data_IF_908589133296
#
_entry.id   IF_908589133296
#
_cell.length_a   1.000
_cell.length_b   1.000
_cell.length_c   1.000
_cell.angle_alpha   90.00
_cell.angle_beta   90.00
_cell.angle_gamma   90.00
#
_symmetry.space_group_name_H-M   'P 1'
#
loop_
_entity.id
_entity.type
_entity.pdbx_description
1 polymer ?
#
# COMPACT_ATOMS: atom_id res chain seq x y z
N UNK A 1 -42.42 45.49 37.64
CA UNK A 1 -43.27 45.50 36.38
C UNK A 1 -42.39 44.33 35.43
N UNK A 2 -42.37 43.58 34.89
CA UNK A 2 -43.08 42.37 34.12
C UNK A 2 -42.69 41.13 34.41
N UNK A 3 -43.23 39.59 35.57
CA UNK A 3 -42.69 38.76 35.13
C UNK A 3 -43.65 38.17 33.86
N UNK A 4 -43.05 37.41 33.69
CA UNK A 4 -43.56 36.33 32.81
C UNK A 4 -42.96 34.82 32.33
N UNK A 5 -43.92 34.15 32.85
CA UNK A 5 -43.77 32.85 33.38
C UNK A 5 -43.26 31.59 32.09
N UNK A 6 -42.35 30.92 31.95
CA UNK A 6 -42.72 29.64 31.13
C UNK A 6 -42.19 28.43 31.98
N UNK A 7 -43.44 27.27 31.58
CA UNK A 7 -43.95 26.25 32.39
C UNK A 7 -42.09 25.46 31.90
N UNK A 8 -41.80 24.67 33.22
CA UNK A 8 -41.08 23.60 32.67
C UNK A 8 -41.80 22.14 32.60
N UNK A 9 -41.11 21.98 31.38
CA UNK A 9 -41.36 20.57 30.80
C UNK A 9 -40.35 19.68 31.56
N UNK A 10 -40.86 18.53 31.87
CA UNK A 10 -39.69 17.33 32.08
C UNK A 10 -39.48 16.65 30.70
N UNK A 11 -38.18 16.54 30.25
CA UNK A 11 -37.91 15.58 29.19
C UNK A 11 -37.42 14.56 29.83
N UNK A 12 -37.64 13.32 29.59
CA UNK A 12 -37.10 12.34 30.01
C UNK A 12 -35.76 12.00 29.20
N UNK A 13 -34.44 11.92 29.83
CA UNK A 13 -33.43 11.41 29.25
C UNK A 13 -33.47 10.21 28.94
N UNK A 14 -33.35 9.95 27.22
CA UNK A 14 -33.17 8.60 27.06
C UNK A 14 -31.69 8.70 26.76
N UNK A 15 -30.70 7.40 27.23
CA UNK A 15 -29.57 7.29 27.53
C UNK A 15 -28.89 6.77 26.50
N UNK A 16 -27.82 7.33 25.93
CA UNK A 16 -27.49 7.02 24.31
C UNK A 16 -26.57 5.63 24.17
N UNK A 17 -26.92 4.90 25.10
CA UNK A 17 -26.88 2.97 25.00
C UNK A 17 -28.09 2.44 24.21
N UNK A 18 -29.11 2.95 24.72
CA UNK A 18 -30.96 3.02 23.87
C UNK A 18 -30.87 2.49 22.41
N UNK A 19 -30.32 3.68 22.18
CA UNK A 19 -30.46 3.83 20.52
C UNK A 19 -29.25 2.89 19.94
N UNK A 20 -28.36 2.66 20.19
CA UNK A 20 -27.26 1.24 19.79
C UNK A 20 -27.93 0.49 20.02
N UNK A 21 -28.92 -0.25 20.99
CA UNK A 21 -29.26 -1.43 21.24
C UNK A 21 -30.65 -1.94 20.41
N UNK A 22 -31.16 -0.47 20.36
CA UNK A 22 -31.86 -0.60 19.15
C UNK A 22 -32.12 -1.35 17.87
N UNK A 23 -30.94 -0.17 17.55
CA UNK A 23 -29.71 -1.07 16.42
C UNK A 23 -29.62 -2.45 16.05
N UNK A 24 -29.26 -2.97 16.58
CA UNK A 24 -28.17 -4.01 17.32
C UNK A 24 -29.69 -4.81 17.22
N UNK A 25 -30.68 -5.09 17.95
CA UNK A 25 -31.85 -5.56 18.15
C UNK A 25 -32.21 -5.77 16.56
N UNK A 26 -32.58 -4.54 15.76
CA UNK A 26 -33.47 -4.19 14.77
C UNK A 26 -32.43 -5.39 13.59
N UNK A 27 -31.05 -4.95 13.46
CA UNK A 27 -30.25 -5.79 12.65
C UNK A 27 -30.44 -7.81 12.75
N UNK A 28 -30.16 -7.70 14.08
CA UNK A 28 -30.55 -9.51 14.63
C UNK A 28 -31.96 -9.84 14.02
N UNK A 29 -32.67 -8.90 14.05
CA UNK A 29 -34.33 -9.38 13.69
C UNK A 29 -34.45 -9.48 12.44
N UNK A 30 -33.18 -9.22 11.62
CA UNK A 30 -33.75 -8.63 10.24
C UNK A 30 -32.84 -10.19 9.21
N UNK A 31 -31.49 -10.58 9.91
CA UNK A 31 -30.95 -11.78 9.90
C UNK A 31 -31.91 -12.99 10.22
N UNK A 32 -32.70 -12.90 11.95
CA UNK A 32 -33.50 -13.96 11.71
C UNK A 32 -34.31 -14.52 11.18
N UNK A 33 -34.85 -13.49 10.41
CA UNK A 33 -35.92 -13.26 8.94
C UNK A 33 -35.41 -13.96 7.75
N UNK A 34 -34.20 -12.96 7.20
CA UNK A 34 -33.49 -13.81 6.74
C UNK A 34 -32.94 -15.70 6.90
N UNK A 35 -32.73 -15.85 7.66
CA UNK A 35 -32.70 -17.57 7.82
C UNK A 35 -33.57 -18.17 8.53
N UNK A 36 -34.71 -17.61 8.54
CA UNK A 36 -36.41 -18.33 8.18
C UNK A 36 -36.59 -18.46 6.87
N UNK A 37 -36.33 -17.55 5.83
CA UNK A 37 -36.89 -17.91 4.31
C UNK A 37 -35.91 -18.46 4.13
N UNK A 38 -34.66 -18.66 3.86
CA UNK A 38 -33.81 -19.63 3.24
C UNK A 38 -34.02 -20.82 4.05
N UNK A 39 -34.24 -21.33 5.82
CA UNK A 39 -34.56 -22.57 6.01
C UNK A 39 -35.89 -22.81 5.50
N UNK A 40 -36.95 -22.20 5.03
CA UNK A 40 -38.23 -22.82 4.58
C UNK A 40 -37.85 -22.70 2.87
N UNK A 41 -36.95 -22.34 2.52
CA UNK A 41 -36.59 -22.56 1.21
C UNK A 41 -36.13 -23.86 1.01
N UNK A 42 -35.30 -24.26 1.93
CA UNK A 42 -34.27 -25.40 2.11
C UNK A 42 -35.56 -26.51 2.51
N UNK A 43 -36.30 -26.70 3.48
CA UNK A 43 -37.02 -27.34 3.87
C UNK A 43 -38.48 -28.10 2.65
N UNK A 44 -38.92 -27.49 1.64
CA UNK A 44 -39.44 -26.83 0.81
C UNK A 44 -38.80 -28.01 -0.17
N UNK A 45 -37.07 -28.18 -0.31
CA UNK A 45 -36.69 -28.94 -1.37
C UNK A 45 -36.53 -29.95 -0.56
N UNK A 46 -36.56 -30.60 0.83
CA UNK A 46 -36.05 -31.74 1.16
C UNK A 46 -37.14 -32.59 1.49
N UNK A 47 -38.76 -32.43 0.95
CA UNK A 47 -39.96 -33.26 1.43
C UNK A 47 -39.91 -34.23 0.77
N UNK A 48 -40.08 -35.23 1.48
CA UNK A 48 -40.10 -36.39 0.82
C UNK A 48 -41.74 -36.69 0.47
N UNK A 49 -42.37 -36.91 -0.89
CA UNK A 49 -43.60 -37.76 -1.17
C UNK A 49 -43.68 -39.04 -1.24
N UNK A 50 -44.67 -39.07 -0.26
CA UNK A 50 -45.11 -40.47 0.88
C UNK A 50 -46.08 -40.82 -0.68
N UNK A 51 -45.93 -42.10 -0.31
CA UNK A 51 -46.76 -42.83 -0.99
C UNK A 51 -48.34 -42.76 -1.42
N UNK A 52 -48.92 -42.75 -2.29
CA UNK A 52 -50.49 -43.03 -2.30
C UNK A 52 -50.50 -44.13 -3.07
N UNK A 53 -50.91 -45.10 -2.15
CA UNK A 53 -51.77 -46.72 -3.11
C UNK A 53 -52.88 -45.97 -3.22
N UNK A 54 -53.33 -46.60 -4.88
CA UNK A 54 -54.76 -46.59 -5.37
C UNK A 54 -55.04 -47.99 -6.30
N UNK A 55 -56.09 -48.68 -5.36
CA UNK A 55 -56.43 -49.80 -6.23
C UNK A 55 -57.02 -49.84 -8.04
N UNK A 56 -56.17 -50.90 -8.40
CA UNK A 56 -57.06 -51.17 -9.77
C UNK A 56 -58.58 -51.56 -9.77
N UNK A 57 -59.27 -50.58 -10.40
CA UNK A 57 -60.63 -51.07 -11.37
C UNK A 57 -60.70 -49.76 -12.21
N UNK A 58 -61.16 -49.58 -13.24
CA UNK A 58 -61.90 -48.87 -14.53
C UNK A 58 -61.26 -47.48 -14.97
N UNK A 59 -60.38 -47.97 -15.92
CA UNK A 59 -60.88 -47.56 -17.67
C UNK A 59 -59.96 -48.38 -18.60
N UNK A 60 -60.50 -49.71 -19.11
CA UNK A 60 -60.30 -49.39 -21.05
C UNK A 60 -60.96 -48.43 -21.78
N UNK A 61 -60.12 -48.49 -22.14
CA UNK A 61 -60.91 -47.27 -23.51
C UNK A 61 -60.78 -45.95 -22.96
N UNK A 62 -58.99 -45.40 -23.49
CA UNK A 62 -58.76 -43.88 -24.17
C UNK A 62 -57.66 -44.06 -24.93
N UNK A 63 -58.07 -44.23 -26.26
CA UNK A 63 -56.88 -43.96 -27.25
C UNK A 63 -55.81 -43.64 -26.66
N UNK A 64 -54.65 -44.21 -27.82
CA UNK A 64 -53.36 -43.63 -28.06
C UNK A 64 -53.37 -42.26 -28.78
N UNK A 65 -52.82 -41.56 -27.60
CA UNK A 65 -52.13 -40.56 -28.13
C UNK A 65 -50.32 -40.49 -28.60
N UNK A 66 -50.32 -40.29 -29.64
CA UNK A 66 -48.37 -40.27 -29.97
C UNK A 66 -48.08 -39.04 -29.69
N UNK A 67 -46.97 -39.53 -28.81
CA UNK A 67 -46.11 -38.49 -27.81
C UNK A 67 -45.81 -38.15 -29.66
N UNK A 68 -45.60 -36.54 -29.55
CA UNK A 68 -44.64 -36.22 -30.75
C UNK A 68 -43.32 -36.39 -30.74
N UNK A 69 -42.54 -37.26 -31.55
CA UNK A 69 -41.02 -37.46 -31.69
C UNK A 69 -40.77 -36.48 -31.23
N UNK A 70 -39.61 -36.01 -30.45
CA UNK A 70 -38.77 -35.20 -30.10
C UNK A 70 -37.79 -34.36 -31.30
N UNK A 71 -38.43 -33.33 -31.95
CA UNK A 71 -37.83 -33.20 -33.21
C UNK A 71 -35.89 -33.31 -33.24
N UNK A 72 -35.49 -33.66 -34.12
CA UNK A 72 -34.25 -33.52 -34.44
C UNK A 72 -33.75 -32.00 -34.13
N UNK A 73 -34.68 -31.33 -34.70
CA UNK A 73 -34.40 -29.62 -34.19
C UNK A 73 -33.83 -29.53 -32.68
N UNK A 74 -34.79 -29.95 -31.71
CA UNK A 74 -34.90 -29.94 -30.40
C UNK A 74 -33.67 -30.14 -29.68
N UNK A 75 -33.20 -31.38 -30.18
CA UNK A 75 -31.84 -31.91 -29.44
C UNK A 75 -30.60 -31.53 -30.34
N UNK A 76 -30.79 -31.03 -31.27
CA UNK A 76 -29.64 -29.83 -31.72
C UNK A 76 -29.82 -28.70 -31.04
N UNK A 77 -30.38 -27.77 -30.80
CA UNK A 77 -30.31 -27.00 -29.98
C UNK A 77 -30.00 -27.35 -28.04
N UNK A 78 -30.36 -28.17 -27.77
CA UNK A 78 -29.87 -28.80 -26.42
C UNK A 78 -28.36 -28.95 -26.85
N UNK A 79 -27.85 -29.53 -27.84
CA UNK A 79 -26.48 -30.10 -28.04
C UNK A 79 -25.65 -28.65 -28.25
N UNK A 80 -26.32 -27.76 -28.78
CA UNK A 80 -25.58 -26.09 -28.58
C UNK A 80 -25.39 -25.39 -27.10
N UNK A 81 -26.05 -25.62 -26.41
CA UNK A 81 -26.72 -24.55 -25.21
C UNK A 81 -25.51 -25.34 -23.96
N UNK A 82 -25.14 -26.08 -24.27
CA UNK A 82 -24.15 -27.12 -23.11
C UNK A 82 -22.72 -26.63 -23.55
N UNK A 83 -22.60 -26.74 -24.62
CA UNK A 83 -20.87 -26.21 -25.20
C UNK A 83 -20.89 -24.81 -24.81
N UNK A 84 -22.15 -23.83 -25.31
CA UNK A 84 -21.82 -22.54 -24.79
C UNK A 84 -22.05 -22.49 -23.28
N UNK A 85 -22.85 -22.88 -22.40
CA UNK A 85 -22.58 -23.12 -21.01
C UNK A 85 -21.54 -23.10 -20.40
N UNK A 86 -20.64 -24.20 -20.81
CA UNK A 86 -19.51 -24.89 -20.03
C UNK A 86 -18.34 -23.85 -20.44
N UNK A 87 -18.73 -22.90 -22.38
CA UNK A 87 -17.41 -21.71 -22.24
C UNK A 87 -17.99 -20.88 -21.91
N UNK A 88 -18.79 -20.61 -21.69
CA UNK A 88 -19.68 -19.43 -20.75
C UNK A 88 -18.98 -19.79 -19.08
N UNK A 89 -19.38 -20.76 -18.62
CA UNK A 89 -18.34 -21.23 -17.01
C UNK A 89 -17.19 -21.15 -16.93
N UNK A 90 -16.49 -21.35 -17.74
CA UNK A 90 -14.83 -21.17 -18.06
C UNK A 90 -14.32 -19.65 -18.53
N UNK A 91 -15.42 -19.17 -19.41
CA UNK A 91 -15.05 -17.61 -19.10
C UNK A 91 -15.39 -16.57 -18.01
N UNK A 92 -16.31 -17.16 -17.56
CA UNK A 92 -16.28 -16.57 -15.79
C UNK A 92 -15.14 -16.85 -14.57
N UNK A 93 -14.63 -17.77 -14.99
CA UNK A 93 -14.00 -18.12 -14.28
C UNK A 93 -12.53 -17.92 -14.21
N UNK A 94 -12.16 -17.84 -15.88
CA UNK A 94 -10.93 -16.80 -16.24
C UNK A 94 -11.08 -15.63 -16.06
N UNK A 95 -12.20 -15.11 -16.34
CA UNK A 95 -12.54 -13.46 -15.82
C UNK A 95 -12.29 -13.38 -14.52
N UNK A 96 -12.65 -14.07 -13.33
CA UNK A 96 -12.86 -13.90 -12.09
C UNK A 96 -11.36 -14.23 -11.58
N UNK A 97 -10.68 -15.27 -12.13
CA UNK A 97 -9.18 -15.16 -11.60
C UNK A 97 -8.02 -14.31 -11.81
N UNK A 98 -8.11 -14.00 -12.81
CA UNK A 98 -7.44 -13.31 -14.10
C UNK A 98 -7.88 -11.94 -13.74
N UNK A 99 -9.29 -10.90 -12.97
CA UNK A 99 -9.60 -9.71 -12.89
C UNK A 99 -8.85 -8.23 -13.28
N UNK A 100 -7.70 -8.84 -12.37
CA UNK A 100 -6.72 -7.88 -12.17
C UNK A 100 -5.77 -7.65 -13.51
N UNK A 101 -5.60 -8.79 -13.82
CA UNK A 101 -4.44 -8.92 -14.82
C UNK A 101 -5.34 -8.06 -16.14
N UNK A 102 -6.48 -8.75 -16.46
CA UNK A 102 -7.12 -7.75 -17.13
C UNK A 102 -7.84 -6.53 -17.49
N UNK A 103 -7.78 -6.02 -15.75
CA UNK A 103 -8.26 -4.98 -15.85
C UNK A 103 -6.94 -3.53 -16.19
N UNK A 104 -5.82 -4.25 -15.63
CA UNK A 104 -5.07 -3.46 -15.94
C UNK A 104 -4.25 -3.41 -17.02
N UNK A 105 -4.62 -4.34 -18.06
CA UNK A 105 -4.26 -4.65 -19.74
C UNK A 105 -5.26 -4.03 -20.27
N UNK A 106 -6.67 -3.50 -19.99
CA UNK A 106 -7.52 -2.78 -20.29
C UNK A 106 -7.53 -1.62 -19.63
N UNK A 107 -6.63 -1.13 -18.72
CA UNK A 107 -6.63 0.12 -18.58
C UNK A 107 -6.71 1.41 -18.99
N UNK A 108 -5.64 1.31 -19.95
CA UNK A 108 -5.62 2.50 -21.06
C UNK A 108 -7.07 2.65 -21.69
N UNK A 109 -7.67 2.33 -21.83
CA UNK A 109 -9.21 1.86 -22.52
C UNK A 109 -10.31 2.58 -21.62
N UNK A 110 -9.95 2.63 -20.44
CA UNK A 110 -11.25 3.37 -19.36
C UNK A 110 -10.52 3.93 -18.04
N UNK A 111 -9.07 4.01 -17.94
CA UNK A 111 -9.03 4.84 -16.97
C UNK A 111 -8.08 5.94 -17.31
N UNK A 112 -7.58 7.09 -16.72
CA UNK A 112 -6.85 8.45 -17.16
C UNK A 112 -5.87 8.92 -16.02
N UNK A 113 -4.49 9.11 -16.61
CA UNK A 113 -3.34 9.50 -15.86
C UNK A 113 -3.78 10.55 -14.91
N UNK A 114 -3.67 10.66 -13.99
CA UNK A 114 -3.42 11.85 -12.67
C UNK A 114 -2.87 13.12 -13.11
N UNK A 115 -3.38 14.24 -13.17
CA UNK A 115 -2.63 15.44 -13.01
C UNK A 115 -0.92 15.47 -13.19
N UNK A 116 -0.57 15.77 -13.91
CA UNK A 116 1.02 15.49 -13.90
C UNK A 116 1.32 16.84 -13.12
N UNK A 117 2.90 16.61 -12.39
CA UNK A 117 3.03 17.73 -11.20
C UNK A 117 4.24 18.88 -12.38
N UNK A 118 4.17 19.76 -12.00
CA UNK A 118 5.09 20.77 -12.43
C UNK A 118 6.58 20.74 -11.77
N UNK A 119 7.26 20.20 -12.63
CA UNK A 119 8.54 19.55 -12.01
C UNK A 119 9.19 20.98 -11.67
N UNK A 120 10.22 20.70 -10.24
CA UNK A 120 11.22 22.13 -10.41
C UNK A 120 12.31 21.50 -10.47
N UNK A 121 13.46 22.13 -11.63
CA UNK A 121 14.98 21.60 -12.25
C UNK A 121 16.00 21.50 -10.31
N UNK A 122 16.72 20.42 -10.01
CA UNK A 122 17.51 19.98 -9.16
C UNK A 122 18.97 20.42 -9.69
N UNK A 123 19.35 21.65 -9.43
CA UNK A 123 20.72 21.83 -10.14
C UNK A 123 21.45 21.47 -9.09
N UNK A 124 23.09 20.70 -9.20
CA UNK A 124 23.87 20.12 -8.36
C UNK A 124 25.02 20.44 -9.21
N UNK A 125 25.98 21.04 -8.88
CA UNK A 125 27.88 20.33 -9.44
C UNK A 125 28.33 20.50 -7.88
N UNK A 126 29.28 19.63 -8.26
CA UNK A 126 30.25 19.68 -6.85
C UNK A 126 31.19 20.98 -6.54
N UNK A 127 31.20 21.34 -5.63
CA UNK A 127 32.12 22.67 -5.59
C UNK A 127 31.46 23.82 -6.16
N UNK A 128 30.17 23.85 -5.80
CA UNK A 128 29.40 25.23 -6.08
C UNK A 128 29.20 25.59 -4.61
N UNK A 129 28.89 27.18 -4.34
CA UNK A 129 28.64 27.46 -3.06
C UNK A 129 27.16 27.39 -2.77
N UNK A 130 26.91 27.04 -2.00
CA UNK A 130 25.41 27.01 -1.35
C UNK A 130 24.12 28.16 -2.12
N UNK A 131 25.06 29.38 -1.72
CA UNK A 131 24.22 30.73 -1.88
C UNK A 131 23.74 30.87 -3.40
N UNK A 132 24.81 30.38 -4.44
CA UNK A 132 24.97 30.13 -6.50
C UNK A 132 23.89 29.25 -6.23
N UNK A 133 23.79 27.75 -5.45
CA UNK A 133 22.89 26.63 -5.69
C UNK A 133 21.59 27.31 -5.59
N UNK A 134 21.10 27.99 -4.69
CA UNK A 134 19.92 28.38 -3.93
C UNK A 134 19.45 29.29 -5.24
N UNK A 135 20.57 30.54 -5.77
CA UNK A 135 19.67 31.43 -6.60
C UNK A 135 19.74 30.99 -7.97
N UNK A 136 20.40 29.88 -8.23
CA UNK A 136 19.86 29.04 -9.66
C UNK A 136 18.71 28.04 -9.77
N UNK A 137 18.28 27.81 -8.32
CA UNK A 137 16.99 27.34 -8.07
C UNK A 137 16.02 28.56 -8.38
N UNK A 138 16.21 29.67 -8.10
CA UNK A 138 15.00 30.80 -8.02
C UNK A 138 15.14 31.52 -6.15
N UNK A 139 15.60 30.59 -5.81
CA UNK A 139 15.64 30.47 -3.97
C UNK A 139 16.43 32.00 -3.56
N UNK A 140 16.60 32.78 -2.36
CA UNK A 140 17.26 33.10 -1.98
C UNK A 140 18.16 32.33 -0.81
N UNK A 141 19.03 32.88 0.09
CA UNK A 141 19.66 31.49 1.43
C UNK A 141 19.49 32.21 2.48
N UNK A 142 19.24 31.80 3.44
CA UNK A 142 18.72 31.79 4.87
C UNK A 142 20.68 32.17 5.72
N UNK A 143 20.76 32.77 6.07
CA UNK A 143 21.19 33.50 7.07
C UNK A 143 21.91 32.54 8.03
N UNK A 144 21.17 31.71 8.34
CA UNK A 144 21.11 30.09 9.22
C UNK A 144 20.81 29.55 8.66
N UNK A 145 20.97 28.03 8.50
CA UNK A 145 20.54 27.09 8.35
C UNK A 145 19.17 26.28 9.45
N UNK A 146 18.06 26.17 8.82
CA UNK A 146 16.71 25.85 9.29
C UNK A 146 17.05 24.13 10.09
N UNK A 147 16.34 23.67 10.84
CA UNK A 147 16.63 22.59 11.23
C UNK A 147 15.53 21.51 10.04
N UNK A 148 16.09 20.33 10.20
CA UNK A 148 15.17 18.94 9.34
C UNK A 148 15.19 18.02 9.89
N UNK A 149 14.10 17.49 9.82
CA UNK A 149 13.49 16.29 10.59
C UNK A 149 13.10 15.42 9.40
N UNK A 150 13.62 14.27 9.57
CA UNK A 150 13.33 12.83 8.76
C UNK A 150 12.17 12.39 9.12
N UNK A 151 11.36 11.76 9.10
CA UNK A 151 10.27 10.70 9.68
C UNK A 151 9.90 10.16 8.95
N UNK A 152 9.42 8.57 9.69
CA UNK A 152 9.64 7.61 9.03
C UNK A 152 8.86 6.66 9.55
N UNK A 153 7.54 6.08 9.39
CA UNK A 153 7.24 4.63 9.69
C UNK A 153 8.32 3.21 9.78
N UNK A 154 8.45 2.57 10.40
CA UNK A 154 9.39 1.79 10.43
C UNK A 154 8.94 0.07 10.24
N UNK A 155 9.07 -0.92 9.41
CA UNK A 155 8.50 -1.98 9.86
C UNK A 155 9.80 -2.88 10.08
N UNK A 156 10.67 -3.30 8.46
CA UNK A 156 12.01 -4.37 8.58
C UNK A 156 12.72 -4.04 7.99
N UNK A 157 13.25 -2.87 7.49
CA UNK A 157 13.95 -2.25 6.49
C UNK A 157 14.93 -2.06 6.98
N UNK A 158 15.70 -2.63 8.17
CA UNK A 158 17.35 -2.27 8.69
C UNK A 158 18.36 -2.09 7.97
N UNK A 159 18.67 -2.39 7.00
CA UNK A 159 19.66 -2.30 6.06
C UNK A 159 19.53 -0.89 5.18
N UNK A 160 18.01 -0.79 4.46
CA UNK A 160 17.77 0.49 3.81
C UNK A 160 18.02 1.65 4.68
N UNK A 161 17.43 1.31 6.12
CA UNK A 161 17.38 2.18 7.47
C UNK A 161 19.06 3.01 7.82
N UNK A 162 19.61 1.94 7.87
CA UNK A 162 21.21 1.89 7.95
C UNK A 162 21.43 2.80 6.49
N UNK A 163 21.31 3.09 5.51
CA UNK A 163 21.95 3.23 4.23
C UNK A 163 21.21 4.58 4.81
N UNK A 164 20.13 4.87 4.86
CA UNK A 164 19.42 5.83 4.94
C UNK A 164 19.77 7.47 5.74
N UNK A 165 19.90 6.26 7.34
CA UNK A 165 20.93 7.71 8.14
C UNK A 165 22.14 7.38 8.32
N UNK A 166 23.14 6.88 7.67
CA UNK A 166 24.36 7.15 7.09
C UNK A 166 24.10 7.66 6.34
N UNK A 167 23.83 8.02 5.53
CA UNK A 167 23.79 9.09 4.33
C UNK A 167 23.65 10.56 5.05
N UNK A 168 22.27 10.58 5.31
CA UNK A 168 21.77 12.07 6.23
C UNK A 168 22.11 12.25 7.30
N UNK A 169 22.87 11.35 8.18
CA UNK A 169 23.61 12.00 9.45
C UNK A 169 23.82 13.21 9.30
N UNK A 170 24.67 13.79 8.41
CA UNK A 170 25.50 15.16 8.35
C UNK A 170 24.32 16.42 8.47
N UNK A 171 22.91 16.15 7.95
CA UNK A 171 21.89 17.12 6.84
C UNK A 171 20.89 16.83 7.76
N UNK A 172 20.69 15.80 8.56
CA UNK A 172 19.60 16.09 9.26
C UNK A 172 19.53 16.25 10.82
N UNK A 173 18.94 17.06 11.45
CA UNK A 173 18.73 17.10 13.39
C UNK A 173 18.29 16.00 14.08
N UNK A 174 16.70 15.62 13.37
CA UNK A 174 16.81 14.79 14.17
C UNK A 174 15.92 13.51 12.93
N UNK A 175 16.40 12.23 13.58
CA UNK A 175 15.88 11.20 13.13
C UNK A 175 14.33 10.54 13.90
N UNK A 176 13.19 10.67 13.00
CA UNK A 176 11.90 10.31 13.84
C UNK A 176 11.23 8.75 13.53
N UNK A 177 11.39 8.18 13.98
CA UNK A 177 10.87 6.35 13.78
C UNK A 177 9.99 6.20 14.69
N UNK A 178 8.96 5.94 14.45
CA UNK A 178 7.64 5.46 14.56
C UNK A 178 7.55 3.48 14.35
N UNK A 179 7.78 2.72 14.99
CA UNK A 179 7.13 1.37 14.97
C UNK A 179 6.07 0.96 15.70
N UNK A 180 5.30 -0.25 14.84
CA UNK A 180 4.13 -0.60 15.50
C UNK A 180 4.29 -2.32 15.96
N UNK A 181 4.08 -2.60 16.72
CA UNK A 181 4.12 -4.28 17.12
C UNK A 181 3.40 -5.05 16.49
N UNK A 182 2.57 -4.67 15.70
CA UNK A 182 2.24 -4.94 14.72
C UNK A 182 1.89 -4.88 12.63
N UNK A 183 1.63 -5.87 11.86
CA UNK A 183 1.74 -4.83 10.66
C UNK A 183 0.24 -4.44 10.23
N UNK A 184 0.43 -3.72 9.35
CA UNK A 184 -0.56 -2.82 9.03
C UNK A 184 -2.30 -4.36 8.24
N UNK A 185 -1.55 -5.80 7.88
CA UNK A 185 -2.35 -6.57 8.28
C UNK A 185 -3.16 -7.04 9.86
N UNK A 186 -2.70 -6.68 11.02
CA UNK A 186 -2.93 -6.98 11.66
C UNK A 186 -1.98 -8.40 12.67
N UNK A 187 -1.01 -8.43 11.72
CA UNK A 187 -0.25 -9.86 12.23
C UNK A 187 0.66 -9.57 13.25
N UNK A 188 0.86 -9.78 14.15
CA UNK A 188 1.63 -9.17 15.16
C UNK A 188 3.65 -9.39 15.10
N UNK A 189 4.32 -8.27 15.01
CA UNK A 189 5.59 -8.30 14.71
C UNK A 189 6.44 -7.65 15.97
N UNK A 190 7.71 -8.62 15.79
CA UNK A 190 8.90 -7.93 16.67
C UNK A 190 8.98 -6.61 16.38
N UNK A 191 9.54 -5.86 17.03
CA UNK A 191 9.87 -4.51 17.36
C UNK A 191 11.69 -4.77 16.92
N UNK A 192 11.87 -4.88 15.46
CA UNK A 192 12.98 -5.03 14.89
C UNK A 192 13.46 -4.01 15.49
N UNK A 193 13.63 -2.61 15.02
CA UNK A 193 14.53 -1.05 15.52
C UNK A 193 14.60 -1.47 16.83
N UNK A 194 13.75 -1.68 17.72
CA UNK A 194 14.27 -1.61 18.84
C UNK A 194 15.17 -2.55 19.53
N UNK A 195 15.11 -3.64 19.13
CA UNK A 195 15.82 -5.39 19.16
C UNK A 195 17.49 -4.71 18.85
N UNK A 196 17.17 -4.05 17.47
CA UNK A 196 18.72 -3.69 16.79
C UNK A 196 18.64 -2.21 17.06
N UNK A 197 18.76 -1.56 18.06
CA UNK A 197 19.02 -0.26 18.10
C UNK A 197 20.56 0.22 18.49
N UNK A 198 20.77 -0.82 18.47
CA UNK A 198 22.32 -0.62 18.70
C UNK A 198 23.38 -0.72 17.85
N UNK A 199 22.93 -1.00 16.70
CA UNK A 199 23.27 -0.68 15.21
C UNK A 199 23.37 0.44 14.55
N UNK A 200 22.16 1.59 15.50
CA UNK A 200 21.90 2.79 14.82
C UNK A 200 22.58 3.43 15.76
N UNK A 201 23.61 3.08 16.59
CA UNK A 201 24.29 3.95 17.75
C UNK A 201 24.82 4.91 16.91
N UNK A 202 25.31 5.08 16.22
CA UNK A 202 26.53 6.01 15.36
C UNK A 202 25.26 7.32 14.74
N UNK A 203 23.69 7.40 15.14
CA UNK A 203 22.94 8.49 14.91
C UNK A 203 21.96 8.36 16.32
N UNK A 204 22.37 7.76 17.32
CA UNK A 204 21.78 7.82 18.39
C UNK A 204 21.40 9.11 18.91
N UNK A 205 22.22 9.59 18.81
CA UNK A 205 22.30 11.40 19.76
C UNK A 205 20.91 12.00 19.11
N UNK A 206 20.36 11.83 17.49
CA UNK A 206 19.59 12.62 16.87
C UNK A 206 18.18 11.76 16.92
N UNK A 207 18.22 10.21 17.12
CA UNK A 207 17.23 9.36 17.09
C UNK A 207 15.67 9.51 17.93
N UNK A 208 14.73 10.50 17.73
CA UNK A 208 13.85 10.00 18.14
C UNK A 208 12.92 8.97 18.04
N UNK A 209 12.70 7.80 18.72
CA UNK A 209 12.13 7.06 18.63
C UNK A 209 10.67 6.49 19.68
N UNK A 210 9.53 5.96 19.53
CA UNK A 210 8.24 5.79 19.73
C UNK A 210 7.88 4.23 19.14
N UNK A 211 7.55 4.09 20.38
CA UNK A 211 6.79 2.47 20.20
C UNK A 211 5.03 2.73 19.69
N UNK A 212 4.31 2.17 18.66
CA UNK A 212 2.82 2.12 18.61
C UNK A 212 2.25 0.98 19.04
N UNK A 213 1.67 1.02 20.03
CA UNK A 213 0.81 -0.70 20.67
C UNK A 213 -0.60 -1.11 19.78
N UNK A 214 -0.53 -1.78 18.51
CA UNK A 214 -1.28 -1.96 18.48
C UNK A 214 -2.20 -3.06 18.68
N UNK A 215 -3.54 -3.18 19.19
CA UNK A 215 -3.97 -4.29 20.12
C UNK A 215 -4.13 -5.09 19.07
N UNK A 216 -4.38 -6.76 19.45
CA UNK A 216 -4.17 -7.90 18.87
C UNK A 216 -5.77 -7.29 17.82
N UNK A 217 -5.67 -7.68 16.74
CA UNK A 217 -6.89 -7.53 16.05
C UNK A 217 -7.99 -8.92 15.55
N UNK A 218 -9.12 -8.77 16.33
CA UNK A 218 -10.37 -9.76 16.78
C UNK A 218 -10.15 -11.04 14.88
N UNK A 219 -9.73 -11.77 14.90
CA UNK A 219 -10.02 -12.63 13.62
C UNK A 219 -10.70 -12.66 12.84
N UNK A 220 -11.66 -11.55 13.03
CA UNK A 220 -12.81 -11.46 12.13
C UNK A 220 -12.89 -9.83 11.10
N UNK A 221 -11.97 -8.93 12.19
CA UNK A 221 -12.29 -7.88 12.15
C UNK A 221 -11.81 -7.33 10.54
N UNK A 222 -12.73 -7.44 9.10
CA UNK A 222 -12.17 -6.43 8.08
C UNK A 222 -11.99 -5.18 8.26
N UNK A 223 -10.83 -4.68 8.88
CA UNK A 223 -10.11 -3.60 8.60
C UNK A 223 -9.32 -3.58 7.68
N UNK A 224 -9.67 -2.55 6.67
CA UNK A 224 -8.93 -2.53 5.85
C UNK A 224 -7.78 -2.00 6.02
N UNK A 225 -6.32 -2.53 5.43
CA UNK A 225 -4.84 -2.45 6.22
C UNK A 225 -5.08 -0.88 5.89
N UNK A 226 -4.95 0.08 5.12
CA UNK A 226 -5.11 0.99 4.25
C UNK A 226 -5.47 2.20 5.93
N UNK A 227 -6.84 1.81 6.52
CA UNK A 227 -7.06 2.21 7.79
C UNK A 227 -6.48 2.32 9.05
N UNK A 228 -5.16 0.86 8.69
CA UNK A 228 -4.45 0.67 10.02
C UNK A 228 -3.63 1.81 9.63
N UNK A 229 -2.66 1.83 8.30
CA UNK A 229 -1.41 2.41 8.12
C UNK A 229 -1.98 4.14 8.44
N UNK A 230 -3.33 4.49 8.21
CA UNK A 230 -3.25 6.33 8.00
C UNK A 230 -3.78 6.37 9.73
N UNK A 231 -3.83 5.36 10.86
CA UNK A 231 -3.94 5.44 12.24
C UNK A 231 -2.59 5.73 12.94
N UNK A 232 -1.47 4.76 11.62
CA UNK A 232 0.17 4.95 12.49
C UNK A 232 0.47 5.88 12.20
N UNK A 233 -0.21 6.75 10.98
CA UNK A 233 0.53 8.09 10.20
C UNK A 233 0.07 9.21 11.44
N UNK A 234 -1.47 8.90 11.84
CA UNK A 234 -1.96 9.72 13.08
C UNK A 234 -1.23 9.54 14.20
N UNK A 235 -0.93 8.54 14.49
CA UNK A 235 0.27 8.69 15.68
C UNK A 235 1.58 9.12 15.79
N UNK A 236 2.51 8.68 14.37
CA UNK A 236 3.79 9.42 13.88
C UNK A 236 3.46 11.45 14.44
N UNK A 237 2.16 11.58 13.66
CA UNK A 237 1.86 13.20 14.26
C UNK A 237 2.13 13.28 15.50
N UNK A 238 1.67 12.89 16.86
CA UNK A 238 1.92 12.99 18.11
C UNK A 238 3.06 13.09 18.48
N UNK A 239 4.22 11.75 17.44
CA UNK A 239 5.65 11.66 18.06
C UNK A 239 6.33 13.06 17.27
N UNK A 240 6.29 13.39 16.83
CA UNK A 240 6.49 14.68 15.64
C UNK A 240 6.29 15.87 16.73
N UNK A 241 5.44 16.38 17.07
CA UNK A 241 4.78 17.52 18.06
C UNK A 241 5.86 17.41 19.43
N UNK A 242 6.30 15.59 19.76
CA UNK A 242 7.46 15.87 20.82
C UNK A 242 8.53 15.25 20.63
N UNK A 243 9.07 15.21 19.34
CA UNK A 243 10.62 15.44 19.00
C UNK A 243 11.05 16.87 18.84
N UNK A 244 10.74 17.84 19.07
CA UNK A 244 11.16 19.61 19.48
C UNK A 244 11.06 20.03 18.32
N UNK A 245 10.48 19.41 16.80
CA UNK A 245 9.80 20.52 15.64
C UNK A 245 9.26 21.65 15.88
N UNK A 246 9.67 22.63 15.27
CA UNK A 246 8.81 23.95 15.08
C UNK A 246 8.16 24.69 14.17
N UNK A 247 7.92 25.25 14.21
CA UNK A 247 7.41 26.48 13.12
C UNK A 247 8.47 26.78 11.93
N UNK A 248 8.72 26.53 10.77
CA UNK A 248 10.04 26.54 9.91
C UNK A 248 10.92 25.95 9.51
N UNK A 249 10.94 24.86 10.39
CA UNK A 249 11.51 23.94 10.00
C UNK A 249 11.23 23.09 8.96
N UNK A 250 11.88 22.27 8.16
CA UNK A 250 12.15 21.28 7.09
C UNK A 250 11.18 19.54 8.05
N UNK A 251 10.35 19.21 7.61
CA UNK A 251 10.00 18.13 7.75
C UNK A 251 9.55 17.05 6.27
N UNK A 252 10.38 16.23 6.18
CA UNK A 252 10.80 14.87 5.41
C UNK A 252 9.86 14.28 5.62
N UNK A 253 9.27 13.63 5.23
CA UNK A 253 7.73 12.63 5.38
C UNK A 253 7.93 11.61 4.16
N UNK A 254 8.98 10.33 4.50
CA UNK A 254 8.94 9.72 3.40
C UNK A 254 9.23 8.05 3.87
N UNK A 255 8.40 7.06 3.55
CA UNK A 255 8.82 5.63 4.00
C UNK A 255 10.42 5.39 3.53
N UNK A 256 10.45 4.19 4.55
CA UNK A 256 12.05 3.88 5.12
C UNK A 256 12.70 3.89 3.99
N UNK A 257 12.28 3.21 2.90
CA UNK A 257 12.96 3.08 1.54
C UNK A 257 12.77 3.89 0.81
N UNK A 258 12.48 5.13 0.97
CA UNK A 258 12.48 6.54 0.51
C UNK A 258 13.37 7.72 0.86
N UNK A 259 14.36 7.41 -0.01
CA UNK A 259 16.27 8.00 0.76
C UNK A 259 16.32 8.72 0.09
N UNK A 260 16.13 10.54 0.72
CA UNK A 260 16.79 11.72 -0.16
C UNK A 260 17.80 12.04 -0.30
N UNK A 261 18.04 12.42 -1.34
CA UNK A 261 19.67 12.98 -1.48
C UNK A 261 20.25 13.68 -0.84
N UNK A 262 21.23 13.95 -0.08
CA UNK A 262 21.96 14.91 0.57
C UNK A 262 21.90 16.37 -0.04
N UNK A 263 22.11 16.38 -1.42
CA UNK A 263 21.78 17.59 -2.02
C UNK A 263 20.71 18.33 -1.75
N UNK A 264 19.32 17.01 -1.95
CA UNK A 264 18.06 17.63 -2.01
C UNK A 264 18.09 18.25 -0.48
N UNK A 265 18.75 17.15 0.55
CA UNK A 265 18.29 17.78 2.44
C UNK A 265 19.51 19.02 2.48
N UNK A 266 20.08 19.65 1.59
CA UNK A 266 20.87 20.58 1.95
C UNK A 266 20.79 21.76 1.04
N UNK A 267 19.56 22.01 -0.01
CA UNK A 267 19.04 22.71 -0.32
C UNK A 267 17.43 23.23 0.45
N UNK A 268 16.94 21.82 0.77
CA UNK A 268 15.76 22.46 2.13
C UNK A 268 16.18 22.83 3.07
N UNK A 269 17.42 22.49 3.55
CA UNK A 269 18.28 23.24 4.81
C UNK A 269 18.67 24.74 4.81
N UNK A 270 19.21 25.44 3.56
CA UNK A 270 19.21 26.46 3.32
C UNK A 270 18.74 27.19 2.77
N UNK A 271 17.90 26.82 1.54
CA UNK A 271 17.54 27.99 0.74
C UNK A 271 15.97 28.71 1.41
N UNK A 272 15.92 29.90 1.27
CA UNK A 272 15.07 30.99 1.28
C UNK A 272 13.64 30.73 0.43
N UNK A 273 12.61 30.93 0.57
CA UNK A 273 11.68 30.78 -0.47
C UNK A 273 11.45 29.45 -1.14
N UNK A 274 11.79 28.79 -0.98
CA UNK A 274 11.11 27.01 -1.08
C UNK A 274 9.79 27.30 -0.51
N UNK A 275 9.18 26.45 -1.61
CA UNK A 275 7.48 25.56 -1.95
C UNK A 275 7.31 25.59 -0.29
N UNK A 276 6.29 26.05 0.59
CA UNK A 276 5.62 25.08 1.81
C UNK A 276 5.92 23.85 1.29
N UNK A 277 5.26 22.95 0.45
CA UNK A 277 4.71 21.93 0.09
C UNK A 277 5.38 21.30 -0.91
N UNK A 278 6.75 20.25 -1.18
CA UNK A 278 6.93 20.05 -2.11
C UNK A 278 7.17 18.31 -2.11
N UNK A 279 6.96 17.25 -3.78
CA UNK A 279 7.02 16.23 -3.65
C UNK A 279 8.59 16.32 -4.31
N UNK A 280 9.22 14.86 -3.50
CA UNK A 280 10.34 14.97 -4.01
C UNK A 280 10.18 13.37 -5.28
N UNK A 281 11.11 13.76 -6.34
CA UNK A 281 10.96 12.48 -7.59
C UNK A 281 12.58 12.20 -7.27
N UNK A 282 12.02 10.59 -7.04
CA UNK A 282 13.02 9.71 -6.15
C UNK A 282 13.46 8.25 -7.76
N UNK A 283 14.61 7.99 -8.03
CA UNK A 283 14.72 7.38 -8.70
C UNK A 283 14.40 5.69 -7.94
N UNK A 284 13.44 5.31 -8.45
CA UNK A 284 12.84 3.77 -8.10
C UNK A 284 13.34 3.46 -8.75
N UNK A 285 13.67 1.58 -7.70
CA UNK A 285 14.59 0.73 -7.68
C UNK A 285 13.96 -0.57 -6.91
N UNK A 286 14.00 -1.96 -7.22
CA UNK A 286 13.21 -3.19 -6.95
C UNK A 286 14.25 -3.65 -6.66
N UNK A 287 13.92 -4.55 -5.38
CA UNK A 287 14.74 -5.80 -4.58
C UNK A 287 16.37 -5.61 -4.57
N UNK A 288 17.03 -4.78 -5.64
CA UNK A 288 18.74 -3.92 -5.00
C UNK A 288 18.17 -2.50 -5.79
N UNK A 289 19.75 -1.99 -5.92
CA UNK A 289 19.98 -0.91 -6.62
C UNK A 289 20.50 -0.82 -8.62
N UNK A 290 20.38 -2.82 -8.45
CA UNK A 290 20.92 -3.33 -10.14
C UNK A 290 19.72 -3.13 -10.72
N UNK A 291 18.55 -3.23 -10.51
CA UNK A 291 16.90 -3.00 -10.98
C UNK A 291 16.34 -1.81 -11.13
N UNK A 292 17.05 -0.72 -11.57
CA UNK A 292 16.42 0.70 -11.74
C UNK A 292 14.65 0.62 -12.96
N UNK A 293 13.66 0.86 -11.95
CA UNK A 293 12.26 0.81 -12.71
C UNK A 293 12.19 2.02 -13.38
N UNK A 294 12.57 2.95 -12.64
CA UNK A 294 11.65 4.45 -13.25
C UNK A 294 11.80 6.07 -12.77
N UNK A 295 11.27 7.13 -12.88
CA UNK A 295 11.64 8.09 -12.11
C UNK A 295 10.10 8.57 -11.59
N UNK A 296 9.08 7.89 -11.53
CA UNK A 296 8.38 7.54 -10.74
C UNK A 296 7.65 7.73 -9.38
N UNK A 297 8.44 8.09 -8.77
CA UNK A 297 8.27 7.58 -7.17
C UNK A 297 8.41 9.09 -6.64
N UNK A 298 7.38 9.42 -5.82
CA UNK A 298 7.08 11.17 -6.34
C UNK A 298 6.50 11.18 -4.75
N UNK A 299 5.68 10.11 -3.74
CA UNK A 299 5.24 10.30 -2.68
C UNK A 299 5.59 10.80 -1.46
N UNK A 300 6.90 10.62 -1.20
CA UNK A 300 8.02 11.27 -0.45
C UNK A 300 7.57 12.91 -0.33
N UNK A 301 7.78 13.52 0.46
CA UNK A 301 7.17 15.21 0.48
C UNK A 301 8.45 16.07 1.25
N UNK A 302 8.54 16.96 1.19
CA UNK A 302 9.50 17.90 1.99
C UNK A 302 7.89 19.42 2.66
N UNK A 303 7.65 19.37 3.61
CA UNK A 303 7.58 20.44 4.29
C UNK A 303 8.24 21.54 4.75
N UNK A 304 8.09 22.99 4.57
CA UNK A 304 8.31 23.55 5.49
C UNK A 304 7.08 23.22 6.86
N UNK A 305 7.37 23.29 8.25
CA UNK A 305 6.60 22.56 8.86
C UNK A 305 5.58 24.05 9.58
N UNK A 306 4.64 24.30 10.07
CA UNK A 306 3.62 24.85 10.64
C UNK A 306 3.07 23.79 11.30
N UNK A 307 2.10 24.68 12.31
CA UNK A 307 0.71 24.06 13.53
C UNK A 307 -0.43 23.51 12.43
N UNK A 308 -0.72 23.34 11.51
CA UNK A 308 -1.02 22.65 10.78
C UNK A 308 -0.65 21.45 9.66
N UNK A 309 1.37 21.28 9.97
CA UNK A 309 1.08 20.01 9.04
C UNK A 309 0.92 19.11 9.60
N UNK A 310 0.62 17.65 8.85
CA UNK A 310 0.44 16.37 9.10
C UNK A 310 0.93 15.55 8.07
N UNK A 311 1.89 14.89 8.84
CA UNK A 311 2.32 13.78 8.32
C UNK A 311 1.31 12.73 7.27
N UNK A 312 2.14 12.81 6.12
CA UNK A 312 0.69 12.13 4.75
C UNK A 312 1.63 11.75 3.81
N UNK A 313 1.55 10.92 3.09
CA UNK A 313 2.27 9.85 2.11
C UNK A 313 1.30 9.54 0.84
N UNK A 314 0.98 10.76 0.21
CA UNK A 314 -0.39 11.19 -0.69
C UNK A 314 -0.09 12.32 -1.31
N UNK A 315 -0.80 12.58 -2.37
CA UNK A 315 -0.04 13.71 -3.15
C UNK A 315 -1.22 14.97 -2.13
N UNK A 316 0.04 15.98 -2.08
CA UNK A 316 -0.27 17.36 -1.07
C UNK A 316 -0.21 18.70 -1.97
N UNK A 317 0.84 18.08 -2.88
CA UNK A 317 1.12 19.61 -3.68
C UNK A 317 1.12 19.37 -5.36
N UNK A 318 1.39 19.93 -6.14
CA UNK A 318 1.67 19.85 -7.27
C UNK A 318 2.90 20.31 -7.83
N UNK A 319 3.95 20.18 -6.72
CA UNK A 319 5.75 20.68 -7.18
C UNK A 319 6.12 19.21 -6.85
N UNK A 320 6.99 19.07 -7.83
CA UNK A 320 7.67 18.28 -7.35
C UNK A 320 9.24 18.53 -7.98
N UNK A 321 10.03 18.31 -6.98
CA UNK A 321 11.53 18.49 -7.27
C UNK A 321 12.29 17.35 -8.27
N UNK A 322 12.98 17.31 -8.84
CA UNK A 322 13.44 16.26 -9.85
C UNK A 322 14.68 16.05 -9.06
N UNK A 323 15.18 14.55 -9.61
CA UNK A 323 15.99 13.73 -8.66
C UNK A 323 16.57 13.92 -7.68
N UNK A 324 15.63 13.65 -6.64
CA UNK A 324 16.05 14.30 -5.14
C UNK A 324 16.07 13.28 -4.30
N UNK A 325 16.42 11.59 -4.58
CA UNK A 325 16.86 10.22 -4.33
C UNK A 325 16.42 9.57 -4.69
N UNK A 326 16.62 8.37 -3.80
CA UNK A 326 16.36 6.79 -4.43
C UNK A 326 15.34 6.59 -3.23
N UNK A 327 14.75 5.58 -4.14
CA UNK A 327 13.60 4.82 -3.72
C UNK A 327 13.85 2.93 -3.70
N UNK A 328 13.74 2.23 -3.29
CA UNK A 328 14.43 1.00 -3.49
C UNK A 328 13.63 -0.21 -2.56
N UNK A 329 12.35 -0.12 -3.61
CA UNK A 329 11.42 -1.30 -2.69
C UNK A 329 12.22 -2.63 -2.30
N UNK A 330 11.21 -3.56 -1.87
CA UNK A 330 11.93 -4.86 -1.45
C UNK A 330 13.37 -5.12 -1.30
N UNK A 331 14.06 -3.92 -1.10
CA UNK A 331 15.41 -4.30 -1.48
C UNK A 331 16.09 -4.94 -0.24
N UNK A 332 15.92 -6.16 0.43
CA UNK A 332 15.90 -6.92 1.47
C UNK A 332 17.21 -8.05 1.75
N UNK A 333 17.85 -8.28 2.45
CA UNK A 333 19.02 -8.96 2.88
C UNK A 333 18.68 -10.47 2.60
N UNK A 334 17.80 -10.95 3.46
CA UNK A 334 17.14 -12.16 3.15
C UNK A 334 15.83 -12.89 2.98
N UNK A 335 15.60 -13.67 2.27
CA UNK A 335 14.58 -14.01 1.43
C UNK A 335 12.78 -13.70 2.27
N UNK A 336 13.26 -14.41 3.63
CA UNK A 336 12.25 -14.39 4.83
C UNK A 336 11.44 -13.10 4.55
N UNK A 337 12.55 -12.00 4.82
CA UNK A 337 11.78 -10.61 4.51
C UNK A 337 10.95 -10.22 3.22
N UNK A 338 11.66 -10.76 2.60
CA UNK A 338 10.22 -10.26 1.11
C UNK A 338 9.37 -11.03 1.29
N UNK A 339 8.77 -12.48 1.90
CA UNK A 339 7.86 -12.92 1.98
C UNK A 339 6.92 -12.33 3.50
N UNK A 340 7.58 -11.77 4.34
CA UNK A 340 6.98 -11.09 5.42
C UNK A 340 6.98 -9.87 4.72
N UNK A 341 7.37 -8.98 3.98
CA UNK A 341 6.45 -7.20 3.41
C UNK A 341 5.46 -8.09 2.93
N UNK A 342 5.26 -9.01 1.91
CA UNK A 342 4.42 -9.31 1.01
C UNK A 342 3.04 -9.60 1.56
N UNK A 343 3.04 -9.99 3.15
CA UNK A 343 1.81 -10.32 3.78
C UNK A 343 1.99 -9.40 4.19
N UNK A 344 2.71 -8.06 4.91
CA UNK A 344 2.55 -7.17 6.39
C UNK A 344 1.89 -5.95 5.92
N UNK A 345 2.21 -5.43 4.57
CA UNK A 345 1.93 -3.76 4.21
C UNK A 345 0.39 -3.97 3.57
N UNK A 346 0.31 -2.76 3.19
CA UNK A 346 -1.02 -2.39 2.98
C UNK A 346 -1.98 -3.09 1.38
N UNK A 347 -0.78 -3.94 0.71
CA UNK A 347 -1.44 -4.45 -0.87
C UNK A 347 -1.02 -5.98 0.15
N UNK A 348 -1.04 -6.50 0.83
CA UNK A 348 -0.85 -7.94 1.34
C UNK A 348 -2.02 -8.58 0.27
N UNK A 349 -3.12 -7.84 -0.64
CA UNK A 349 -4.33 -8.46 -1.14
C UNK A 349 -3.55 -8.90 -2.58
N UNK A 350 -2.46 -8.73 -2.82
CA UNK A 350 -1.71 -9.09 -4.23
C UNK A 350 -1.11 -10.31 -3.61
N UNK A 351 -0.85 -10.87 -2.86
CA UNK A 351 -0.93 -12.37 -2.37
C UNK A 351 -2.18 -13.65 -2.73
N UNK A 352 -2.07 -13.84 -4.02
CA UNK A 352 -2.94 -14.76 -4.15
C UNK A 352 -3.00 -15.99 -4.21
N UNK A 353 -1.90 -16.43 -3.71
CA UNK A 353 -1.70 -17.81 -3.47
C UNK A 353 -0.39 -18.29 -2.74
N UNK A 354 -0.31 -19.26 -1.89
CA UNK A 354 1.00 -19.49 -1.43
C UNK A 354 2.13 -19.63 -1.57
N UNK A 355 2.04 -20.70 -2.90
CA UNK A 355 3.29 -20.68 -3.82
C UNK A 355 4.45 -19.24 -4.35
N UNK A 356 3.61 -18.19 -4.01
CA UNK A 356 3.99 -16.35 -4.16
C UNK A 356 5.32 -16.58 -3.01
N UNK A 357 5.15 -16.96 -2.00
CA UNK A 357 5.65 -17.29 -0.47
C UNK A 357 6.97 -18.05 -0.77
N UNK A 358 7.29 -19.01 -1.68
CA UNK A 358 7.89 -20.45 -1.61
C UNK A 358 9.26 -19.03 -1.98
N UNK A 359 10.49 -19.57 -0.79
CA UNK A 359 11.72 -18.84 -0.68
C UNK A 359 12.44 -19.19 -2.33
N UNK A 360 12.54 -20.02 -2.67
CA UNK A 360 13.11 -20.45 -4.15
C UNK A 360 12.61 -19.88 -5.20
N UNK A 361 11.21 -19.44 -5.16
CA UNK A 361 10.23 -18.76 -6.23
C UNK A 361 10.88 -17.59 -6.18
N UNK A 362 10.90 -16.70 -4.95
CA UNK A 362 11.11 -15.67 -4.37
C UNK A 362 12.53 -15.62 -5.15
N UNK A 363 13.26 -16.04 -4.71
CA UNK A 363 14.99 -15.63 -5.30
C UNK A 363 14.98 -15.91 -6.58
N UNK A 364 14.50 -16.88 -7.40
CA UNK A 364 14.63 -16.95 -8.52
C UNK A 364 13.77 -15.87 -9.23
N UNK A 365 12.62 -15.09 -9.37
CA UNK A 365 12.03 -13.85 -9.94
C UNK A 365 12.89 -12.57 -9.33
N UNK A 366 13.14 -12.05 -8.30
CA UNK A 366 14.18 -11.30 -7.72
C UNK A 366 15.07 -11.10 -8.42
N UNK A 367 16.15 -12.17 -8.72
CA UNK A 367 17.07 -12.43 -9.67
C UNK A 367 17.29 -11.87 -11.05
N UNK A 368 15.98 -12.31 -11.35
CA UNK A 368 16.05 -12.27 -13.14
C UNK A 368 14.95 -10.97 -12.65
N UNK A 369 14.79 -9.94 -11.86
CA UNK A 369 13.64 -8.73 -11.88
C UNK A 369 12.49 -8.57 -12.64
N UNK A 370 11.62 -10.09 -12.43
CA UNK A 370 10.40 -10.63 -12.53
C UNK A 370 9.62 -9.62 -11.57
N UNK A 371 8.32 -9.72 -11.54
CA UNK A 371 7.35 -9.44 -10.52
C UNK A 371 6.52 -10.46 -9.76
N UNK A 372 6.61 -9.91 -8.60
CA UNK A 372 6.77 -10.92 -6.99
C UNK A 372 5.12 -11.65 -7.43
N UNK A 373 4.36 -10.94 -8.12
CA UNK A 373 2.71 -10.99 -8.09
C UNK A 373 2.34 -11.75 -8.62
N UNK A 374 3.37 -11.74 -10.25
CA UNK A 374 3.13 -12.21 -11.78
C UNK A 374 2.02 -11.19 -12.15
N UNK A 375 1.85 -9.41 -11.85
CA UNK A 375 0.99 -8.97 -12.29
C UNK A 375 1.87 -7.85 -13.21
N UNK A 376 0.25 -7.36 -13.98
CA UNK A 376 0.88 -6.41 -14.96
C UNK A 376 1.38 -5.16 -15.04
N UNK A 377 1.87 -4.29 -15.54
CA UNK A 377 2.81 -3.01 -14.87
C UNK A 377 1.13 -2.70 -15.31
N UNK A 378 1.06 -1.21 -13.88
CA UNK A 378 0.07 0.22 -13.96
C UNK A 378 0.35 1.06 -14.77
N UNK A 379 -0.46 1.02 -16.22
CA UNK A 379 -0.07 1.71 -17.06
C UNK A 379 -1.12 2.88 -17.98
N UNK A 380 -1.33 3.64 -17.66
CA UNK A 380 -2.44 4.14 -18.53
C UNK A 380 -2.26 4.34 -20.02
N UNK A 381 -1.21 3.85 -20.73
CA UNK A 381 -1.04 3.84 -22.30
C UNK A 381 -0.48 2.68 -22.48
N UNK A 382 -1.23 1.82 -23.83
CA UNK A 382 -0.46 0.99 -24.27
C UNK A 382 1.15 0.57 -24.50
N UNK A 383 1.39 1.94 -25.05
CA UNK A 383 2.66 2.32 -25.55
C UNK A 383 3.71 2.18 -23.75
N UNK A 384 3.31 2.58 -22.52
CA UNK A 384 4.10 2.48 -21.53
C UNK A 384 3.80 1.24 -21.03
N UNK A 385 2.75 -0.13 -21.25
CA UNK A 385 2.20 -0.85 -20.78
C UNK A 385 3.20 -1.84 -21.18
N UNK A 386 3.45 -1.67 -22.60
CA UNK A 386 4.32 -2.80 -23.47
C UNK A 386 5.88 -2.57 -23.37
N UNK A 387 5.91 -1.37 -23.00
CA UNK A 387 7.43 -1.00 -22.45
C UNK A 387 8.06 -1.39 -21.26
N UNK A 388 7.05 -1.33 -20.28
CA UNK A 388 7.28 -2.41 -19.16
C UNK A 388 6.78 -3.60 -18.91
N UNK A 389 6.41 -4.32 -19.58
CA UNK A 389 5.78 -5.52 -19.90
C UNK A 389 6.89 -6.56 -19.82
N UNK A 390 7.16 -7.27 -18.94
CA UNK A 390 8.63 -8.49 -18.63
C UNK A 390 9.26 -7.97 -17.82
N UNK A 391 10.41 -8.96 -17.43
CA UNK A 391 11.18 -8.06 -16.48
C UNK A 391 12.43 -6.64 -16.28
N UNK A 392 12.43 -5.97 -15.16
CA UNK A 392 13.13 -5.05 -15.12
C UNK A 392 14.63 -5.01 -15.39
N UNK A 393 15.30 -4.42 -16.97
CA UNK A 393 16.45 -4.93 -16.89
C UNK A 393 17.53 -4.27 -16.13
N UNK A 394 18.68 -5.28 -15.70
CA UNK A 394 19.91 -5.25 -14.90
C UNK A 394 21.01 -3.96 -15.26
N UNK A 395 20.83 -2.97 -14.47
CA UNK A 395 21.92 -2.10 -14.30
C UNK A 395 23.15 -2.10 -13.84
N UNK A 396 24.36 -2.57 -14.72
CA UNK A 396 25.46 -2.44 -14.17
C UNK A 396 26.24 -1.28 -13.53
N UNK A 397 25.20 -0.05 -13.60
CA UNK A 397 26.38 0.93 -13.03
C UNK A 397 25.55 1.41 -11.47
N UNK A 398 26.54 1.20 -10.85
CA UNK A 398 26.56 1.98 -9.34
C UNK A 398 26.72 3.65 -8.90
N UNK A 399 27.02 4.45 -10.04
CA UNK A 399 27.12 5.66 -10.29
C UNK A 399 25.91 6.28 -9.83
N UNK A 400 25.80 7.40 -8.70
CA UNK A 400 24.99 8.00 -8.09
C UNK A 400 24.11 7.56 -7.55
N UNK A 401 24.65 5.98 -6.77
CA UNK A 401 23.57 6.14 -5.74
C UNK A 401 24.06 6.05 -4.04
N UNK A 402 23.78 5.87 -2.98
CA UNK A 402 24.26 6.31 -1.69
C UNK A 402 25.61 6.28 -1.55
N UNK A 403 26.04 7.38 -1.21
CA UNK A 403 27.67 7.56 -1.04
C UNK A 403 27.78 6.48 0.17
N UNK A 404 26.85 6.32 1.54
CA UNK A 404 27.05 5.20 2.34
C UNK A 404 27.25 4.02 1.87
N UNK A 405 26.09 3.85 1.11
CA UNK A 405 25.95 2.39 0.34
C UNK A 405 27.49 1.92 -0.23
N UNK A 406 27.84 2.94 -0.99
CA UNK A 406 29.14 2.45 -1.73
C UNK A 406 30.10 2.06 -1.00
N UNK A 407 30.56 3.33 -0.19
CA UNK A 407 31.00 3.30 1.52
C UNK A 407 31.30 1.95 1.94
N UNK A 408 30.44 1.15 2.23
CA UNK A 408 30.09 -0.26 2.92
C UNK A 408 29.60 -1.31 1.67
N UNK A 409 30.26 -1.05 0.28
CA UNK A 409 30.02 -1.76 -0.43
C UNK A 409 30.28 -3.77 -0.27
N UNK A 410 30.93 -3.87 0.81
CA UNK A 410 31.06 -5.60 0.87
C UNK A 410 29.66 -6.07 1.76
N UNK A 411 29.50 -5.10 2.92
CA UNK A 411 28.42 -5.52 4.07
C UNK A 411 26.62 -5.47 3.46
N UNK A 412 26.63 -4.67 2.03
CA UNK A 412 25.56 -4.12 1.71
C UNK A 412 25.58 -5.16 -0.03
N UNK A 413 26.59 -5.83 0.08
CA UNK A 413 26.67 -6.93 -1.66
C UNK A 413 25.35 -6.96 -2.05
N UNK A 414 24.56 -7.31 -1.57
CA UNK A 414 23.47 -8.09 -2.01
C UNK A 414 22.79 -6.91 -2.67
N UNK A 415 22.63 -5.19 -2.30
CA UNK A 415 21.94 -4.49 -2.99
C UNK A 415 22.82 -3.93 -4.09
N UNK A 416 23.56 -4.47 -4.80
CA UNK A 416 24.96 -3.72 -5.55
C UNK A 416 24.80 -5.14 -6.93
N UNK A 417 24.85 -4.63 -8.22
CA UNK A 417 25.05 -5.17 -9.44
C UNK A 417 25.76 -6.96 -9.12
N UNK A 418 25.29 -7.75 -9.15
CA UNK A 418 25.60 -9.12 -9.44
C UNK A 418 25.77 -9.90 -7.70
N UNK A 419 25.10 -9.17 -6.77
CA UNK A 419 24.72 -9.55 -5.88
C UNK A 419 23.44 -10.13 -5.20
N UNK A 420 22.82 -10.59 -6.19
CA UNK A 420 21.28 -10.54 -6.20
C UNK A 420 20.98 -12.24 -5.33
N UNK A 421 21.95 -13.02 -5.23
CA UNK A 421 21.52 -14.50 -3.91
C UNK A 421 21.63 -13.91 -2.79
N UNK A 422 20.17 -14.45 -2.34
CA UNK A 422 19.94 -13.83 -0.58
C UNK A 422 19.80 -15.42 0.05
N UNK A 423 20.30 -15.69 1.56
CA UNK A 423 20.10 -16.45 2.60
C UNK A 423 18.16 -16.85 2.45
N UNK A 424 17.92 -17.90 2.42
CA UNK A 424 16.61 -18.38 2.90
C UNK A 424 15.92 -17.62 3.97
#
# INVERSE_FOLDING_TARGET
MVAQVRKKKKVAGHRPGDVEEAAAAAAAAVEQRRRRLLLHHLLLLLRPRGEITFTFRNILMARASPFPPLTRRKIASLKLLIPCVLVLSVAVIVVTQYFHNISYLLRPLWDTPPKPFIRIPHYYAPNISMPQLCQLHGWGILPTPRRVFDAVLFSNELDILEIRYGELLPYVDRFVILEANATFTGIPKSLSFLENINRFAFAGSKIVYDMLPVMEMDPGSHRQPFHVEAGHRRALNMLLRRSGIAVGDVLIMADADEIPSPETVQLLKWCDGIPQVMHLELKNYMYSFEFPIDYNSWRATAHVFTEHTLYRHSRQSNLLLADAGWHCSFCFKDIKEFAFKMKAYSHADRVKQDSFLNPDRIQRVICNGEDLFDMLPEEYTFKDLFKKMGPIPKSGSAVHLPSYLIKNADKFRFLLPGGCLRPG
#
